data_IF_830666685485
#
_entry.id   IF_830666685485
#
_cell.length_a   1.000
_cell.length_b   1.000
_cell.length_c   1.000
_cell.angle_alpha   90.00
_cell.angle_beta   90.00
_cell.angle_gamma   90.00
#
_symmetry.space_group_name_H-M   'P 1'
#
loop_
_entity.id
_entity.type
_entity.pdbx_description
1 polymer ?
#
# COMPACT_ATOMS: atom_id res chain seq x y z
N UNK A 1 -11.85 -37.55 18.30
CA UNK A 1 -12.75 -37.05 17.27
C UNK A 1 -11.46 -35.63 16.61
N UNK A 2 -11.24 -35.79 15.23
CA UNK A 2 -9.54 -34.98 15.30
C UNK A 2 -8.88 -35.96 13.81
N UNK A 3 -9.82 -36.75 12.75
CA UNK A 3 -8.90 -36.94 11.43
C UNK A 3 -9.82 -36.35 10.53
N UNK A 4 -10.62 -35.06 10.62
CA UNK A 4 -11.12 -34.91 9.05
C UNK A 4 -11.03 -33.19 9.03
N UNK A 5 -9.82 -32.53 9.34
CA UNK A 5 -9.85 -31.33 9.30
C UNK A 5 -7.45 -31.84 8.42
N UNK A 6 -7.18 -32.92 8.77
CA UNK A 6 -5.99 -32.92 8.05
C UNK A 6 -5.55 -33.36 6.92
N UNK A 7 -6.85 -34.75 6.65
CA UNK A 7 -7.17 -34.98 5.33
C UNK A 7 -7.85 -34.23 4.15
N UNK A 8 -8.76 -32.48 4.57
CA UNK A 8 -8.78 -31.86 3.93
C UNK A 8 -7.72 -30.99 3.94
N UNK A 9 -6.86 -30.58 4.57
CA UNK A 9 -6.04 -29.16 4.34
C UNK A 9 -4.98 -30.24 2.94
N UNK A 10 -4.22 -31.73 2.98
CA UNK A 10 -3.63 -32.14 1.96
C UNK A 10 -4.32 -32.25 0.76
N UNK A 11 -5.48 -32.27 0.64
CA UNK A 11 -6.15 -32.01 -0.48
C UNK A 11 -6.09 -30.87 -1.23
N UNK A 12 -6.40 -29.65 -0.71
CA UNK A 12 -6.25 -28.02 -1.03
C UNK A 12 -4.74 -27.97 -1.27
N UNK A 13 -4.09 -28.75 -0.58
CA UNK A 13 -2.29 -28.44 -0.82
C UNK A 13 -2.08 -29.38 -2.80
N UNK A 14 -2.70 -30.30 -2.43
CA UNK A 14 -2.24 -30.95 -3.99
C UNK A 14 -3.00 -30.12 -4.92
N UNK A 15 -3.91 -29.82 -4.66
CA UNK A 15 -4.58 -29.19 -5.72
C UNK A 15 -4.28 -27.49 -6.34
N UNK A 16 -4.08 -26.71 -5.47
CA UNK A 16 -3.12 -25.60 -5.30
C UNK A 16 -1.59 -25.90 -6.26
N UNK A 17 -1.11 -26.87 -5.92
CA UNK A 17 0.44 -27.23 -6.60
C UNK A 17 -0.23 -27.63 -7.82
N UNK A 18 -1.41 -28.48 -8.00
CA UNK A 18 -1.69 -28.95 -9.55
C UNK A 18 -2.22 -27.49 -10.42
N UNK A 19 -2.51 -26.79 -9.85
CA UNK A 19 -2.90 -25.24 -10.50
C UNK A 19 -1.63 -24.70 -10.93
N UNK A 20 -0.82 -24.36 -10.18
CA UNK A 20 0.70 -23.91 -10.62
C UNK A 20 1.21 -24.73 -11.85
N UNK A 21 1.40 -26.08 -11.60
CA UNK A 21 2.30 -26.39 -12.55
C UNK A 21 1.59 -26.44 -14.17
N UNK A 22 0.52 -26.08 -14.33
CA UNK A 22 -0.50 -25.35 -15.14
C UNK A 22 -0.74 -24.26 -16.02
N UNK A 23 -0.27 -23.67 -15.14
CA UNK A 23 -0.15 -21.81 -15.38
C UNK A 23 1.33 -21.22 -16.36
N UNK A 24 0.94 -20.41 -17.01
CA UNK A 24 2.13 -19.40 -17.18
C UNK A 24 3.01 -18.92 -16.38
N UNK A 25 4.67 -18.66 -16.13
CA UNK A 25 5.23 -18.37 -15.32
C UNK A 25 5.04 -17.32 -14.93
N UNK A 26 3.90 -16.58 -15.41
CA UNK A 26 3.49 -14.54 -14.91
C UNK A 26 2.62 -14.90 -13.96
N UNK A 27 1.84 -15.98 -14.16
CA UNK A 27 0.62 -15.88 -13.45
C UNK A 27 1.44 -17.27 -11.99
N UNK A 28 1.93 -17.65 -12.04
CA UNK A 28 2.80 -18.32 -10.72
C UNK A 28 3.06 -17.50 -9.96
N UNK A 29 3.66 -16.42 -10.50
CA UNK A 29 4.51 -15.23 -9.64
C UNK A 29 3.07 -14.57 -8.86
N UNK A 30 2.17 -14.08 -9.76
CA UNK A 30 0.75 -14.12 -8.87
C UNK A 30 0.44 -14.40 -7.75
N UNK A 31 0.01 -15.51 -7.95
CA UNK A 31 -0.66 -16.70 -6.84
C UNK A 31 0.25 -16.33 -6.10
N UNK A 32 1.63 -16.48 -6.23
CA UNK A 32 3.37 -16.74 -5.12
C UNK A 32 2.46 -15.26 -4.01
N UNK A 33 2.95 -14.41 -5.31
CA UNK A 33 2.54 -12.22 -4.65
C UNK A 33 1.07 -12.92 -3.65
N UNK A 34 0.17 -13.69 -3.95
CA UNK A 34 -1.24 -13.24 -3.23
C UNK A 34 -1.16 -14.23 -2.09
N UNK A 35 -0.56 -15.44 -2.09
CA UNK A 35 -0.08 -16.22 -0.93
C UNK A 35 0.40 -15.50 0.34
N UNK A 36 2.27 -14.76 -0.68
CA UNK A 36 2.22 -13.35 0.84
C UNK A 36 1.18 -12.91 1.07
N UNK A 37 0.54 -12.06 0.76
CA UNK A 37 -0.62 -11.17 1.34
C UNK A 37 -1.77 -12.21 2.34
N UNK A 38 -1.83 -13.12 1.93
CA UNK A 38 -2.37 -13.71 2.96
C UNK A 38 -1.70 -13.93 4.07
N UNK A 39 -0.07 -14.20 4.28
CA UNK A 39 0.31 -14.47 5.26
C UNK A 39 0.55 -13.02 5.85
N UNK A 40 0.85 -12.38 5.61
CA UNK A 40 0.99 -10.90 6.11
C UNK A 40 -0.35 -10.33 6.50
N UNK A 41 -1.67 -10.61 5.71
CA UNK A 41 -2.80 -10.34 6.78
C UNK A 41 -3.08 -10.82 8.07
N UNK A 42 -2.65 -12.13 8.00
CA UNK A 42 -2.72 -12.83 9.73
C UNK A 42 -1.81 -12.61 10.33
N UNK A 43 -0.66 -12.13 9.77
CA UNK A 43 0.00 -10.86 11.03
C UNK A 43 -0.63 -10.02 12.10
N UNK A 44 -0.29 -10.18 13.62
CA UNK A 44 -0.73 -8.75 14.59
C UNK A 44 -0.06 -7.81 13.85
N UNK A 45 0.92 -7.02 13.11
CA UNK A 45 1.34 -6.37 12.46
C UNK A 45 0.63 -5.92 11.16
N UNK A 46 -0.27 -6.80 10.72
CA UNK A 46 -0.97 -6.26 9.19
C UNK A 46 -2.37 -6.12 9.68
N UNK A 47 -2.71 -6.45 11.02
CA UNK A 47 -3.87 -6.35 11.84
C UNK A 47 -4.42 -5.46 12.72
N UNK A 48 -3.22 -4.53 13.28
CA UNK A 48 -2.89 -3.60 14.01
C UNK A 48 -2.66 -2.21 13.39
N UNK A 49 -1.88 -2.68 12.17
CA UNK A 49 -2.55 -1.31 11.07
C UNK A 49 -3.42 -0.77 10.67
N UNK A 50 -4.44 -2.16 10.16
CA UNK A 50 -5.75 -1.88 9.80
C UNK A 50 -6.74 -1.62 10.47
N UNK A 51 -6.27 -1.78 12.23
CA UNK A 51 -7.23 -1.31 13.26
C UNK A 51 -7.15 0.11 13.94
N UNK A 52 -5.93 0.83 13.63
CA UNK A 52 -5.46 1.62 13.56
C UNK A 52 -5.56 2.88 12.70
N UNK A 53 -6.06 2.08 11.42
CA UNK A 53 -6.48 3.05 10.28
C UNK A 53 -5.43 3.46 9.34
N UNK A 54 -5.80 4.47 8.30
CA UNK A 54 -5.16 5.96 7.90
C UNK A 54 -6.06 6.82 8.60
N UNK A 55 -7.45 6.28 9.27
CA UNK A 55 -8.30 7.40 10.10
C UNK A 55 -7.60 8.08 11.20
N UNK A 56 -6.29 7.81 12.02
CA UNK A 56 -5.86 7.97 12.88
C UNK A 56 -4.76 9.50 12.25
N UNK A 57 -4.16 9.53 11.07
CA UNK A 57 -3.58 10.18 10.56
C UNK A 57 -4.51 11.51 9.92
N UNK A 58 -5.77 10.66 9.50
CA UNK A 58 -6.66 11.93 9.08
C UNK A 58 -7.14 12.89 9.76
N UNK A 59 -7.87 12.50 10.81
CA UNK A 59 -8.34 13.01 12.05
C UNK A 59 -6.85 13.91 12.65
N UNK A 60 -5.89 13.88 12.95
CA UNK A 60 -5.12 14.84 13.03
C UNK A 60 -4.58 15.86 11.88
N UNK A 61 -4.78 15.44 10.34
CA UNK A 61 -4.69 16.23 9.44
C UNK A 61 -6.09 17.40 9.45
N UNK A 62 -7.25 17.29 9.79
CA UNK A 62 -8.38 17.68 10.23
C UNK A 62 -8.23 19.02 10.94
N UNK A 63 -7.39 18.47 11.94
CA UNK A 63 -7.35 19.22 13.24
C UNK A 63 -6.49 20.59 13.02
N UNK A 64 -5.27 19.96 12.46
CA UNK A 64 -4.50 20.70 11.56
C UNK A 64 -5.00 21.89 10.71
N UNK A 65 -6.06 21.78 9.32
CA UNK A 65 -6.51 22.10 8.27
C UNK A 65 -7.81 22.92 9.27
N UNK A 66 -8.33 22.61 10.54
CA UNK A 66 -8.87 23.40 10.85
C UNK A 66 -8.67 24.64 11.89
N UNK A 67 -7.81 24.85 11.84
CA UNK A 67 -7.15 26.46 11.99
C UNK A 67 -6.94 27.07 11.10
N UNK A 68 -7.30 28.43 11.31
CA UNK A 68 -7.25 29.67 10.44
C UNK A 68 -5.84 29.93 9.60
N UNK A 69 -4.67 29.89 10.65
CA UNK A 69 -3.53 29.77 10.49
C UNK A 69 -3.17 29.19 9.49
N UNK A 70 -3.64 28.42 9.72
CA UNK A 70 -2.99 26.79 9.09
C UNK A 70 -3.75 26.79 7.47
N UNK A 71 -4.51 27.34 6.88
CA UNK A 71 -5.27 27.65 6.16
C UNK A 71 -4.90 28.79 5.41
N UNK A 72 -4.48 30.03 6.12
CA UNK A 72 -3.92 30.87 5.65
C UNK A 72 -2.41 30.97 4.82
N UNK A 73 -1.43 30.20 5.47
CA UNK A 73 -0.31 29.67 5.00
C UNK A 73 -0.70 28.54 4.12
N UNK A 74 -1.10 27.43 3.90
CA UNK A 74 -1.89 26.32 2.75
C UNK A 74 -1.49 27.35 1.83
N UNK A 75 -2.96 28.15 1.57
CA UNK A 75 -2.91 29.55 0.67
C UNK A 75 -1.90 29.98 -0.12
N UNK A 76 -1.34 30.66 0.78
CA UNK A 76 0.27 31.31 0.86
C UNK A 76 1.13 30.14 0.09
N UNK A 77 1.26 28.98 0.23
CA UNK A 77 2.18 28.06 -0.19
C UNK A 77 2.02 27.33 -1.57
N UNK A 78 0.13 27.17 -1.79
CA UNK A 78 -0.31 27.40 -3.04
C UNK A 78 -0.24 28.18 -4.24
N UNK A 79 -0.41 29.38 -3.69
CA UNK A 79 -0.03 30.69 -4.55
C UNK A 79 1.40 30.46 -5.04
N UNK A 80 2.71 30.21 -4.11
CA UNK A 80 3.81 30.65 -4.21
C UNK A 80 4.25 28.94 -5.67
N UNK A 81 3.59 27.98 -5.31
CA UNK A 81 4.10 26.67 -5.99
C UNK A 81 3.90 26.87 -7.23
N UNK A 82 2.02 27.88 -7.80
CA UNK A 82 1.61 28.25 -8.71
C UNK A 82 2.56 29.32 -9.74
N UNK A 83 2.89 30.17 -8.40
CA UNK A 83 3.96 31.19 -8.94
C UNK A 83 5.18 30.66 -10.19
N UNK A 84 5.97 29.68 -9.12
CA UNK A 84 7.33 28.88 -9.08
C UNK A 84 6.74 28.15 -10.58
N UNK A 85 5.76 27.40 -10.81
CA UNK A 85 5.69 26.59 -11.62
C UNK A 85 4.89 27.26 -13.05
N UNK A 86 4.62 28.27 -12.92
CA UNK A 86 4.37 29.56 -14.15
C UNK A 86 5.37 30.04 -14.61
N UNK A 87 6.26 30.37 -13.50
CA UNK A 87 7.61 30.66 -13.66
C UNK A 87 8.84 29.81 -14.75
N UNK A 88 8.55 28.22 -14.73
CA UNK A 88 9.13 27.00 -15.39
C UNK A 88 9.99 26.44 -14.46
N UNK A 89 10.07 27.09 -12.71
CA UNK A 89 11.08 26.86 -11.52
C UNK A 89 10.94 25.63 -11.22
N UNK A 90 10.00 24.74 -11.81
CA UNK A 90 9.06 23.79 -11.04
C UNK A 90 10.09 22.17 -11.73
N UNK A 91 10.43 21.24 -10.81
CA UNK A 91 11.25 20.01 -11.58
C UNK A 91 10.32 18.63 -11.07
N UNK A 92 10.51 18.21 -12.27
CA UNK A 92 9.55 16.87 -12.05
C UNK A 92 10.30 16.11 -10.86
N UNK A 93 9.56 14.79 -10.63
CA UNK A 93 10.14 13.91 -9.65
C UNK A 93 9.73 12.54 -10.34
N UNK A 94 10.89 12.11 -10.27
CA UNK A 94 11.18 10.41 -10.92
C UNK A 94 11.01 9.46 -9.75
N UNK A 95 10.72 8.41 -9.95
CA UNK A 95 10.83 7.32 -8.90
C UNK A 95 11.64 6.59 -9.09
N UNK A 96 12.63 6.12 -8.56
CA UNK A 96 13.93 5.40 -8.44
C UNK A 96 14.00 3.56 -8.51
N UNK A 97 14.25 3.03 -9.07
CA UNK A 97 13.95 1.57 -9.14
C UNK A 97 14.06 0.56 -7.40
N UNK A 98 15.08 1.22 -6.47
CA UNK A 98 14.63 1.48 -4.78
C UNK A 98 13.43 1.86 -4.57
N UNK A 99 12.52 2.86 -4.92
CA UNK A 99 11.20 3.46 -5.09
C UNK A 99 11.49 5.08 -4.36
N UNK A 100 12.45 5.31 -4.29
CA UNK A 100 13.27 6.30 -3.30
C UNK A 100 12.38 7.67 -5.00
N UNK A 101 12.54 8.77 -3.88
CA UNK A 101 11.68 9.81 -5.24
C UNK A 101 13.42 10.44 -5.31
N UNK A 102 13.45 11.11 -6.90
CA UNK A 102 14.57 12.00 -7.36
C UNK A 102 13.84 13.28 -7.75
N UNK A 103 15.07 14.65 -8.49
CA UNK A 103 14.38 15.30 -9.37
C UNK A 103 15.00 14.99 -10.31
N UNK A 104 13.71 14.61 -11.46
CA UNK A 104 14.14 14.06 -12.99
C UNK A 104 15.27 15.13 -13.65
#
# INVERSE_FOLDING_TARGET
>A
MGKHTDVQSSTYEQTVISIMRRLPPEHVVQLVNFAYFLELQNTQEYKKWLKEGPEAGEEKWEKLFAKPEARRVMREMAREAREEYRAGRTTDIEITEDGLLTPA
#
